data_IF_432868429681
#
_entry.id   IF_432868429681
#
_cell.length_a   1.000
_cell.length_b   1.000
_cell.length_c   1.000
_cell.angle_alpha   90.00
_cell.angle_beta   90.00
_cell.angle_gamma   90.00
#
_symmetry.space_group_name_H-M   'P 1'
#
loop_
_entity.id
_entity.type
_entity.pdbx_description
1 polymer ?
#
# COMPACT_ATOMS: atom_id res chain seq x y z
N UNK A 1 -17.58 -3.35 -9.16
CA UNK A 1 -16.80 -1.96 -9.06
C UNK A 1 -16.26 -1.54 -10.62
N UNK A 2 -17.05 -0.49 -11.13
CA UNK A 2 -16.06 -0.04 -12.53
C UNK A 2 -15.42 0.68 -12.09
N UNK A 3 -14.33 0.74 -12.46
CA UNK A 3 -12.92 1.63 -12.00
C UNK A 3 -13.42 2.28 -13.48
N UNK A 4 -13.28 3.87 -13.58
CA UNK A 4 -13.51 4.88 -14.53
C UNK A 4 -12.52 5.69 -14.49
N UNK A 5 -11.84 6.28 -15.49
CA UNK A 5 -10.52 7.28 -15.76
C UNK A 5 -11.12 8.77 -15.92
N UNK A 6 -10.94 9.46 -15.32
CA UNK A 6 -11.19 10.70 -15.62
C UNK A 6 -9.98 11.51 -16.64
N UNK A 7 -10.03 12.41 -17.58
CA UNK A 7 -9.12 12.93 -18.63
C UNK A 7 -8.38 14.26 -17.66
N UNK A 8 -6.99 14.18 -17.65
CA UNK A 8 -6.62 15.48 -16.91
C UNK A 8 -6.72 16.86 -18.02
N UNK A 9 -7.54 17.33 -17.63
CA UNK A 9 -7.53 19.20 -18.40
C UNK A 9 -6.97 20.03 -17.57
N UNK A 10 -5.62 19.87 -17.81
CA UNK A 10 -4.50 21.20 -17.42
C UNK A 10 -3.65 20.89 -18.69
N UNK A 11 -3.78 22.22 -19.89
CA UNK A 11 -3.27 22.36 -20.59
C UNK A 11 -3.26 23.85 -21.59
N UNK A 12 -3.84 24.74 -20.93
CA UNK A 12 -3.86 25.91 -22.22
C UNK A 12 -3.93 27.13 -20.77
N UNK A 13 -3.03 27.37 -20.33
CA UNK A 13 -2.73 28.98 -19.30
C UNK A 13 -1.14 28.46 -19.36
N UNK A 14 -0.46 29.52 -19.63
CA UNK A 14 0.67 29.55 -19.84
C UNK A 14 1.30 30.73 -20.85
N UNK A 15 1.94 32.05 -19.92
CA UNK A 15 2.11 33.23 -21.05
C UNK A 15 0.38 33.97 -20.95
N UNK A 16 0.33 35.66 -19.94
CA UNK A 16 1.83 36.56 -20.56
C UNK A 16 2.35 37.03 -18.64
N UNK A 17 3.01 36.90 -18.60
CA UNK A 17 4.78 37.81 -17.56
C UNK A 17 3.56 38.97 -16.79
N UNK A 18 4.44 39.40 -15.87
CA UNK A 18 5.16 40.14 -14.76
C UNK A 18 4.09 41.52 -14.41
N UNK A 19 4.67 41.90 -13.23
CA UNK A 19 5.34 42.82 -12.98
C UNK A 19 4.50 44.27 -12.50
N UNK A 20 4.34 44.30 -11.19
CA UNK A 20 4.76 45.74 -10.55
C UNK A 20 3.62 46.62 -10.57
N UNK A 21 2.75 47.17 -9.60
CA UNK A 21 2.25 48.82 -9.36
C UNK A 21 2.93 49.57 -8.67
N UNK A 22 3.29 50.81 -9.61
CA UNK A 22 3.69 52.08 -9.21
C UNK A 22 3.09 53.17 -10.07
N UNK A 23 1.69 54.04 -9.83
CA UNK A 23 1.73 55.50 -10.26
C UNK A 23 0.91 55.56 -11.65
N UNK A 24 -0.18 55.97 -11.26
CA UNK A 24 -1.19 56.99 -11.68
C UNK A 24 -1.12 57.53 -13.41
N UNK A 25 -1.77 57.47 -14.27
CA UNK A 25 -2.76 58.94 -14.58
C UNK A 25 -3.91 58.25 -15.77
N UNK A 26 -4.75 58.81 -15.21
CA UNK A 26 -6.02 59.32 -17.13
C UNK A 26 -5.35 58.97 -18.44
N UNK A 27 -6.64 58.62 -18.77
CA UNK A 27 -7.26 59.22 -20.20
C UNK A 27 -8.19 57.93 -20.68
N UNK A 28 -9.66 58.65 -20.62
CA UNK A 28 -10.93 58.26 -21.31
C UNK A 28 -10.51 57.34 -22.59
N UNK A 29 -11.24 56.23 -23.20
CA UNK A 29 -11.82 56.13 -24.47
C UNK A 29 -12.58 54.64 -24.53
N UNK A 30 -13.49 54.69 -25.49
CA UNK A 30 -15.06 53.69 -25.80
C UNK A 30 -14.26 52.69 -25.44
N UNK A 31 -15.04 51.57 -25.38
CA UNK A 31 -15.34 50.26 -25.20
C UNK A 31 -16.27 50.04 -25.59
N UNK A 32 -16.35 49.28 -26.77
CA UNK A 32 -17.21 48.58 -27.45
C UNK A 32 -17.33 47.03 -27.02
N UNK A 33 -18.93 47.05 -26.43
CA UNK A 33 -19.22 45.86 -25.72
C UNK A 33 -18.88 44.62 -26.80
N UNK A 34 -18.24 44.07 -26.98
CA UNK A 34 -18.42 42.74 -27.37
C UNK A 34 -19.12 41.69 -26.06
N UNK A 35 -20.02 41.72 -26.51
CA UNK A 35 -20.43 40.21 -25.55
C UNK A 35 -20.02 38.87 -26.34
N UNK A 36 -19.03 38.78 -25.33
CA UNK A 36 -18.48 37.09 -25.98
C UNK A 36 -19.23 36.01 -25.29
N UNK A 37 -20.35 35.71 -26.10
CA UNK A 37 -20.98 34.39 -25.54
C UNK A 37 -20.33 33.14 -25.43
N UNK A 38 -19.62 32.76 -23.85
CA UNK A 38 -19.09 31.51 -24.14
C UNK A 38 -20.33 30.78 -24.18
N UNK A 39 -20.47 30.10 -25.04
CA UNK A 39 -21.49 28.84 -25.54
C UNK A 39 -20.78 27.79 -25.01
N UNK A 40 -21.23 26.92 -24.15
CA UNK A 40 -20.84 26.23 -23.05
C UNK A 40 -21.32 25.06 -24.14
N UNK A 41 -20.74 24.41 -25.08
CA UNK A 41 -20.94 23.86 -26.00
C UNK A 41 -20.51 22.17 -25.24
N UNK A 42 -21.70 21.76 -23.96
CA UNK A 42 -21.20 20.16 -23.76
C UNK A 42 -21.80 19.42 -25.20
N UNK A 43 -20.24 19.05 -25.72
CA UNK A 43 -19.88 17.83 -27.12
C UNK A 43 -20.97 16.84 -26.80
N UNK A 44 -22.72 17.15 -27.46
CA UNK A 44 -23.74 16.01 -27.59
C UNK A 44 -22.95 14.68 -28.05
N UNK A 45 -22.76 13.86 -26.99
CA UNK A 45 -22.30 12.52 -27.51
C UNK A 45 -23.96 11.76 -27.67
N UNK A 46 -23.93 11.16 -28.97
CA UNK A 46 -24.57 10.09 -29.80
C UNK A 46 -25.00 8.91 -28.87
N UNK A 47 -23.25 8.29 -28.50
CA UNK A 47 -23.25 7.08 -28.16
C UNK A 47 -22.79 6.65 -27.01
N UNK A 48 -22.98 5.84 -25.96
CA UNK A 48 -21.76 5.27 -25.15
C UNK A 48 -22.10 3.75 -25.11
N UNK A 49 -20.83 3.38 -24.01
CA UNK A 49 -20.90 1.77 -23.55
C UNK A 49 -22.12 1.43 -22.36
N UNK A 50 -21.99 2.07 -21.17
CA UNK A 50 -23.08 2.51 -20.45
C UNK A 50 -23.09 3.74 -19.88
N UNK A 51 -24.49 4.04 -19.30
CA UNK A 51 -24.63 5.22 -18.51
C UNK A 51 -25.73 5.22 -17.56
N UNK A 52 -24.61 5.81 -16.28
CA UNK A 52 -25.03 6.18 -15.20
C UNK A 52 -25.81 6.84 -14.44
N UNK A 53 -27.02 6.67 -13.99
CA UNK A 53 -27.90 7.98 -13.43
C UNK A 53 -28.15 7.93 -12.41
N UNK A 54 -27.88 9.01 -11.36
CA UNK A 54 -28.06 9.10 -9.91
C UNK A 54 -28.92 9.91 -9.51
N UNK A 55 -29.57 10.55 -8.43
CA UNK A 55 -30.36 11.39 -7.68
C UNK A 55 -28.98 11.91 -7.20
N UNK A 56 -27.99 11.31 -6.67
CA UNK A 56 -27.06 11.61 -5.80
C UNK A 56 -25.33 11.89 -6.29
N UNK A 57 -25.21 12.30 -7.21
CA UNK A 57 -23.37 12.43 -7.93
C UNK A 57 -22.80 13.91 -7.24
N UNK A 58 -21.67 13.13 -6.60
CA UNK A 58 -20.81 13.93 -6.17
C UNK A 58 -19.61 14.20 -7.11
N UNK A 59 -19.21 14.99 -7.90
CA UNK A 59 -18.26 14.82 -8.90
C UNK A 59 -16.19 15.59 -8.32
N UNK A 60 -16.79 16.06 -7.44
CA UNK A 60 -15.47 16.60 -6.26
C UNK A 60 -14.81 18.14 -7.28
N UNK A 61 -15.25 18.23 -8.15
CA UNK A 61 -15.16 19.72 -9.10
C UNK A 61 -16.35 20.65 -8.77
N UNK A 62 -16.13 21.84 -8.42
CA UNK A 62 -17.02 23.51 -8.18
C UNK A 62 -17.44 22.91 -6.80
N UNK A 63 -18.81 22.87 -6.30
CA UNK A 63 -19.86 22.68 -5.83
C UNK A 63 -19.66 21.43 -5.08
N UNK A 64 -19.18 20.91 -3.84
CA UNK A 64 -19.40 19.64 -3.55
C UNK A 64 -20.91 18.78 -2.68
N UNK A 65 -21.73 19.73 -3.31
CA UNK A 65 -23.54 19.15 -2.90
C UNK A 65 -23.42 17.87 -3.98
N UNK A 66 -24.07 16.72 -3.54
CA UNK A 66 -24.63 15.82 -3.95
C UNK A 66 -25.55 16.45 -5.07
N UNK A 67 -25.80 15.99 -6.56
CA UNK A 67 -27.30 16.13 -6.98
C UNK A 67 -27.21 15.25 -8.62
N UNK A 68 -28.50 15.70 -8.94
CA UNK A 68 -28.75 14.40 -9.73
C UNK A 68 -27.76 14.91 -11.03
N UNK A 69 -27.27 13.43 -11.71
CA UNK A 69 -26.36 13.54 -12.70
C UNK A 69 -26.78 12.56 -13.67
N UNK A 70 -26.39 12.30 -14.96
CA UNK A 70 -25.77 10.97 -15.83
C UNK A 70 -24.08 11.44 -15.91
N UNK A 71 -24.03 9.78 -15.81
CA UNK A 71 -22.07 10.25 -16.34
C UNK A 71 -22.01 8.69 -17.55
N UNK A 72 -21.97 9.42 -18.72
CA UNK A 72 -21.67 8.26 -19.76
C UNK A 72 -20.03 7.92 -19.73
N UNK A 73 -20.14 6.28 -20.19
CA UNK A 73 -18.54 5.73 -19.93
C UNK A 73 -18.47 5.23 -21.48
N UNK A 74 -16.91 5.45 -21.97
CA UNK A 74 -16.87 4.59 -22.94
C UNK A 74 -15.24 3.44 -23.09
N UNK A 75 -15.06 2.11 -22.92
CA UNK A 75 -14.32 1.53 -21.38
C UNK A 75 -13.67 1.66 -20.27
N UNK A 76 -12.55 2.26 -20.65
CA UNK A 76 -12.08 2.98 -19.11
C UNK A 76 -12.56 4.62 -18.83
N UNK A 77 -13.33 5.02 -19.60
CA UNK A 77 -13.33 7.01 -19.37
C UNK A 77 -14.69 7.07 -19.52
N UNK A 78 -14.65 8.29 -18.62
CA UNK A 78 -15.82 9.23 -18.45
C UNK A 78 -15.52 10.03 -19.89
N UNK A 79 -16.70 9.68 -20.74
CA UNK A 79 -16.94 10.54 -22.28
C UNK A 79 -17.98 11.87 -21.76
N UNK A 80 -19.32 11.75 -20.85
CA UNK A 80 -19.61 12.78 -20.78
C UNK A 80 -20.39 12.56 -19.37
N UNK A 81 -20.66 13.78 -18.87
CA UNK A 81 -21.06 14.06 -17.26
C UNK A 81 -22.48 15.59 -17.77
N UNK A 82 -23.82 15.09 -17.42
CA UNK A 82 -24.51 16.05 -17.57
C UNK A 82 -26.14 15.62 -17.16
N UNK A 83 -27.28 16.15 -16.89
CA UNK A 83 -28.27 16.10 -16.48
C UNK A 83 -29.15 14.54 -16.77
N UNK A 84 -29.64 14.19 -15.82
CA UNK A 84 -30.68 13.04 -15.88
C UNK A 84 -31.43 13.13 -17.62
N UNK A 85 -32.12 14.53 -17.83
CA UNK A 85 -32.63 14.49 -18.59
C UNK A 85 -32.34 14.59 -20.15
N UNK A 86 -30.80 15.33 -20.30
CA UNK A 86 -29.78 15.24 -21.44
C UNK A 86 -29.27 13.78 -21.62
N UNK A 87 -29.14 13.28 -20.37
CA UNK A 87 -28.56 11.66 -20.50
C UNK A 87 -29.63 10.44 -21.60
N UNK A 88 -30.70 11.12 -21.44
CA UNK A 88 -31.48 10.00 -21.88
C UNK A 88 -31.67 9.62 -23.23
N UNK A 89 -31.28 10.35 -24.09
CA UNK A 89 -31.32 10.85 -25.49
C UNK A 89 -29.68 10.02 -26.08
N UNK A 90 -28.80 9.42 -24.85
CA UNK A 90 -27.66 8.98 -25.13
C UNK A 90 -27.51 7.56 -25.57
N UNK A 91 -27.59 6.80 -26.79
CA UNK A 91 -27.66 5.82 -27.06
C UNK A 91 -26.60 4.93 -25.93
N UNK A 92 -27.26 3.51 -25.51
CA UNK A 92 -26.09 2.76 -25.01
C UNK A 92 -27.34 1.96 -23.61
N UNK A 93 -26.16 1.27 -22.68
CA UNK A 93 -26.50 1.00 -21.91
C UNK A 93 -27.10 1.88 -20.83
N UNK A 94 -28.53 2.15 -20.06
CA UNK A 94 -28.63 2.67 -19.02
C UNK A 94 -29.23 1.91 -17.65
N UNK A 95 -28.12 2.22 -16.43
CA UNK A 95 -28.05 1.85 -15.26
C UNK A 95 -28.42 3.29 -14.37
N UNK A 96 -30.05 3.08 -14.24
CA UNK A 96 -30.59 3.63 -12.75
C UNK A 96 -30.17 3.77 -11.39
N UNK A 97 -30.09 4.55 -11.05
CA UNK A 97 -29.20 4.19 -9.16
C UNK A 97 -30.32 4.51 -8.32
N UNK A 98 -31.19 5.62 -8.40
CA UNK A 98 -31.77 5.97 -7.92
C UNK A 98 -31.31 6.89 -6.78
N UNK A 99 -31.55 7.00 -5.49
CA UNK A 99 -30.99 7.54 -4.63
C UNK A 99 -29.63 6.99 -4.35
N UNK A 100 -28.70 5.94 -4.38
CA UNK A 100 -27.50 5.53 -4.14
C UNK A 100 -26.18 6.55 -4.82
N UNK A 101 -25.50 6.94 -4.43
CA UNK A 101 -24.58 7.84 -4.62
C UNK A 101 -23.68 7.44 -5.84
N UNK A 102 -22.92 8.43 -6.51
CA UNK A 102 -21.99 7.98 -6.94
C UNK A 102 -21.19 9.19 -7.00
N UNK A 103 -19.65 8.62 -6.43
CA UNK A 103 -18.71 9.43 -6.07
C UNK A 103 -17.13 8.87 -6.94
N UNK A 104 -16.71 9.82 -7.41
CA UNK A 104 -14.96 9.03 -7.52
C UNK A 104 -14.74 8.08 -6.58
N UNK A 105 -13.72 7.09 -7.11
CA UNK A 105 -12.95 6.11 -6.52
C UNK A 105 -12.36 6.52 -5.78
N UNK A 106 -12.10 5.99 -4.43
CA UNK A 106 -11.17 6.83 -3.17
C UNK A 106 -9.44 6.10 -3.75
N UNK A 107 -8.84 7.56 -3.47
CA UNK A 107 -7.17 7.13 -3.83
C UNK A 107 -6.39 7.01 -2.34
N UNK A 108 -5.95 5.79 -2.28
CA UNK A 108 -5.02 5.55 -1.03
C UNK A 108 -3.40 5.91 -1.65
N UNK A 109 -3.58 7.32 -0.87
CA UNK A 109 -2.00 8.23 -1.33
C UNK A 109 -0.90 7.96 -0.57
N UNK A 110 -0.83 6.96 0.63
CA UNK A 110 0.08 6.36 1.13
C UNK A 110 0.19 5.02 1.34
N UNK A 111 0.45 3.81 0.56
CA UNK A 111 0.47 2.43 1.03
C UNK A 111 1.64 1.70 0.35
N UNK A 112 1.44 0.42 0.78
CA UNK A 112 2.21 -0.22 0.63
C UNK A 112 1.77 -1.64 -0.45
N UNK A 113 0.91 -1.50 -1.23
CA UNK A 113 0.67 -2.78 -1.81
C UNK A 113 1.51 -3.58 -2.09
N UNK A 114 2.70 -3.84 -2.26
CA UNK A 114 3.30 -4.92 -2.61
C UNK A 114 3.75 -5.54 -1.02
N UNK A 115 3.77 -4.85 0.23
CA UNK A 115 3.62 -5.63 1.30
C UNK A 115 2.20 -5.88 1.67
N UNK A 116 1.24 -5.31 1.66
CA UNK A 116 -0.04 -5.97 1.21
C UNK A 116 -0.32 -7.34 0.67
N UNK A 117 0.10 -7.44 -0.48
CA UNK A 117 0.42 -8.46 -1.54
C UNK A 117 0.94 -9.74 -0.98
N UNK A 118 2.33 -9.25 -0.47
CA UNK A 118 3.41 -10.45 0.21
C UNK A 118 2.28 -11.06 1.85
N UNK A 119 2.10 -10.33 2.32
CA UNK A 119 1.18 -10.72 3.92
C UNK A 119 0.01 -11.36 3.53
N UNK A 120 -0.91 -10.93 2.51
CA UNK A 120 -1.91 -11.60 1.79
C UNK A 120 -2.31 -13.05 1.91
N UNK A 121 -0.87 -14.00 1.38
CA UNK A 121 -0.57 -14.95 1.34
C UNK A 121 -0.50 -16.07 2.27
N UNK A 122 -0.07 -15.05 3.10
CA UNK A 122 -0.18 -16.17 4.54
C UNK A 122 -1.69 -15.75 5.68
N UNK A 123 -1.69 -16.75 6.71
CA UNK A 123 -2.80 -16.70 7.41
C UNK A 123 -2.81 -15.68 8.63
N UNK A 124 -3.86 -14.50 7.72
CA UNK A 124 -4.41 -13.71 9.10
C UNK A 124 -4.00 -14.16 10.12
N UNK A 125 -3.14 -14.23 11.43
CA UNK A 125 -3.25 -13.96 12.60
C UNK A 125 -3.50 -13.28 13.87
N UNK A 126 -3.75 -11.96 12.82
CA UNK A 126 -3.77 -9.94 13.97
C UNK A 126 -4.68 -10.15 14.45
N UNK A 127 -4.76 -9.58 16.03
CA UNK A 127 -5.90 -9.12 16.65
C UNK A 127 -6.82 -8.46 16.09
N UNK A 128 -8.00 -8.13 16.51
CA UNK A 128 -8.97 -6.61 16.23
C UNK A 128 -8.32 -5.87 16.09
N UNK A 129 -8.82 -4.45 15.60
CA UNK A 129 -9.74 -4.63 14.33
C UNK A 129 -9.13 -5.15 12.98
N UNK A 130 -7.53 -5.55 12.99
CA UNK A 130 -7.38 -6.32 11.69
C UNK A 130 -7.48 -7.65 11.30
N UNK A 131 -7.43 -8.17 12.40
CA UNK A 131 -7.71 -10.02 12.44
C UNK A 131 -8.37 -10.13 13.73
N UNK A 132 -9.20 -11.11 13.88
CA UNK A 132 -9.89 -11.76 14.49
C UNK A 132 -9.36 -12.71 15.75
N UNK A 133 -8.15 -12.90 15.82
CA UNK A 133 -7.40 -13.36 17.15
C UNK A 133 -6.95 -13.10 18.30
N UNK A 134 -7.81 -12.81 19.37
CA UNK A 134 -8.30 -12.19 20.60
C UNK A 134 -6.86 -12.95 21.54
N UNK A 135 -6.48 -14.28 21.30
CA UNK A 135 -5.27 -15.37 22.11
C UNK A 135 -4.66 -15.93 21.43
N UNK A 136 -4.17 -17.01 21.92
CA UNK A 136 -3.16 -18.33 21.30
C UNK A 136 -4.16 -19.51 21.39
N UNK A 137 -5.75 -19.64 21.65
CA UNK A 137 -6.54 -20.41 21.68
C UNK A 137 -7.24 -19.86 19.95
N UNK A 138 -7.25 -18.79 19.90
CA UNK A 138 -8.13 -18.46 18.39
C UNK A 138 -7.15 -18.72 17.48
N UNK A 139 -5.91 -18.18 17.73
CA UNK A 139 -4.53 -18.41 16.80
C UNK A 139 -4.19 -19.96 16.29
N UNK A 140 -4.72 -20.99 16.89
CA UNK A 140 -4.55 -22.21 16.85
C UNK A 140 -6.03 -22.53 16.22
N UNK A 141 -6.55 -22.25 16.05
CA UNK A 141 -8.00 -22.45 16.03
C UNK A 141 -8.07 -21.81 13.97
N UNK A 142 -7.53 -20.44 14.34
CA UNK A 142 -7.36 -19.71 12.54
C UNK A 142 -6.65 -20.73 12.26
N UNK A 143 -5.35 -21.62 12.29
CA UNK A 143 -4.19 -22.03 12.04
C UNK A 143 -4.83 -23.18 11.46
N UNK A 144 -5.27 -24.45 12.49
CA UNK A 144 -5.64 -25.73 12.18
C UNK A 144 -6.91 -25.56 10.98
N UNK A 145 -7.28 -24.52 11.11
CA UNK A 145 -8.69 -24.44 10.13
C UNK A 145 -7.95 -24.49 8.48
N UNK A 146 -6.51 -23.15 8.67
CA UNK A 146 -5.77 -23.26 7.25
C UNK A 146 -5.16 -24.49 7.01
N UNK A 147 -4.80 -25.21 7.58
CA UNK A 147 -4.18 -25.95 7.08
C UNK A 147 -4.73 -27.55 7.03
N UNK A 148 -6.16 -27.11 7.41
CA UNK A 148 -7.22 -28.52 7.16
C UNK A 148 -7.59 -28.55 5.31
N UNK A 149 -7.73 -26.85 5.65
CA UNK A 149 -8.18 -26.02 3.93
C UNK A 149 -7.45 -26.58 3.28
N UNK A 150 -5.95 -25.70 3.21
CA UNK A 150 -4.69 -25.64 2.17
C UNK A 150 -4.09 -27.31 1.59
N UNK A 151 -4.27 -28.59 1.99
CA UNK A 151 -3.88 -30.03 2.21
C UNK A 151 -2.85 -29.77 1.99
N UNK A 152 -1.73 -28.85 2.53
CA UNK A 152 0.08 -28.57 2.56
C UNK A 152 0.54 -30.47 2.28
N UNK A 153 1.55 -30.17 1.48
CA UNK A 153 2.46 -31.31 1.35
C UNK A 153 3.75 -31.21 1.66
N UNK A 154 4.49 -32.35 1.41
CA UNK A 154 6.03 -32.01 2.48
C UNK A 154 6.70 -31.24 1.78
N UNK A 155 7.55 -30.35 2.39
CA UNK A 155 8.16 -29.30 2.42
C UNK A 155 7.27 -27.92 2.11
N UNK A 156 6.49 -28.23 1.97
CA UNK A 156 5.20 -26.92 2.30
C UNK A 156 5.50 -26.44 3.85
N UNK A 157 4.74 -25.04 4.10
CA UNK A 157 4.89 -24.06 5.35
C UNK A 157 3.69 -23.64 5.39
N UNK A 158 3.35 -23.86 6.57
CA UNK A 158 1.91 -23.09 7.34
C UNK A 158 2.50 -21.87 8.09
N UNK A 159 2.10 -20.55 7.33
CA UNK A 159 2.85 -19.76 7.54
C UNK A 159 1.74 -18.57 8.47
N UNK A 160 1.57 -18.18 9.07
CA UNK A 160 0.78 -16.89 10.22
C UNK A 160 1.50 -15.60 10.15
N UNK A 161 0.92 -14.29 9.84
CA UNK A 161 1.27 -13.20 9.86
C UNK A 161 0.23 -12.03 10.49
N UNK A 162 1.13 -11.39 11.81
CA UNK A 162 0.42 -10.43 12.26
C UNK A 162 0.05 -10.59 13.52
N UNK A 163 0.50 -11.35 14.06
CA UNK A 163 0.28 -11.51 15.88
C UNK A 163 1.38 -10.34 16.18
N UNK A 164 0.49 -10.13 17.63
CA UNK A 164 1.03 -9.19 18.54
C UNK A 164 0.95 -9.76 20.04
N UNK A 165 2.12 -10.18 20.94
CA UNK A 165 2.04 -10.83 21.79
C UNK A 165 1.71 -9.86 22.66
N UNK A 166 1.78 -8.36 23.04
CA UNK A 166 0.81 -7.86 23.40
C UNK A 166 -0.46 -7.39 23.72
N UNK A 167 -1.26 -7.92 22.35
CA UNK A 167 -2.38 -7.57 22.36
C UNK A 167 -3.43 -8.97 22.51
N UNK A 168 -2.29 -9.87 22.33
CA UNK A 168 -2.87 -11.29 23.06
C UNK A 168 -3.33 -11.65 24.09
N UNK A 169 -4.29 -12.33 24.44
CA UNK A 169 -5.16 -12.29 26.12
C UNK A 169 -3.93 -12.53 27.25
N UNK A 170 -3.15 -13.51 26.33
CA UNK A 170 -1.74 -14.12 27.32
C UNK A 170 -0.91 -13.60 28.04
N UNK A 171 -0.57 -12.20 27.12
CA UNK A 171 0.17 -11.50 27.53
C UNK A 171 1.68 -11.70 27.11
N UNK A 172 1.99 -13.10 26.07
CA UNK A 172 3.13 -13.53 25.60
C UNK A 172 2.59 -13.86 24.52
N UNK A 173 4.09 -14.25 23.86
CA UNK A 173 4.40 -15.10 22.44
C UNK A 173 3.62 -16.47 23.11
N UNK A 174 3.43 -16.76 21.37
CA UNK A 174 3.03 -18.14 21.17
C UNK A 174 4.49 -18.74 21.35
N UNK A 175 4.48 -20.00 22.06
CA UNK A 175 5.85 -21.34 21.62
C UNK A 175 5.60 -21.87 20.96
N UNK A 176 6.66 -22.80 21.02
CA UNK A 176 7.42 -23.97 20.15
C UNK A 176 5.90 -25.00 20.32
N UNK A 177 5.46 -25.12 21.73
CA UNK A 177 4.22 -25.97 22.19
C UNK A 177 2.88 -25.83 21.29
N UNK A 178 2.47 -24.41 21.36
CA UNK A 178 1.58 -23.82 21.00
C UNK A 178 1.12 -24.31 19.64
N UNK A 179 2.59 -24.33 18.78
CA UNK A 179 2.25 -24.60 17.73
C UNK A 179 2.32 -25.61 17.12
N UNK A 180 2.96 -26.88 18.26
CA UNK A 180 3.22 -28.36 17.64
C UNK A 180 1.60 -28.67 17.80
N UNK A 181 0.72 -28.29 19.05
CA UNK A 181 -0.72 -28.46 18.76
C UNK A 181 -1.53 -27.97 17.96
N UNK A 182 -0.73 -28.04 16.76
CA UNK A 182 -1.29 -27.26 15.21
C UNK A 182 -0.70 -28.26 14.37
N UNK A 183 0.75 -28.55 14.36
CA UNK A 183 1.18 -29.89 13.31
C UNK A 183 2.53 -30.00 13.76
N UNK A 184 2.98 -31.11 14.24
CA UNK A 184 4.61 -31.82 14.42
C UNK A 184 5.34 -32.11 12.97
N UNK A 185 4.44 -32.54 11.65
CA UNK A 185 4.83 -32.72 11.07
C UNK A 185 5.20 -31.54 9.61
N UNK A 186 4.54 -31.10 9.70
CA UNK A 186 4.46 -29.39 8.87
C UNK A 186 4.84 -28.42 9.71
N UNK A 187 6.10 -27.77 9.28
CA UNK A 187 6.73 -26.91 9.49
C UNK A 187 5.49 -25.11 9.98
N UNK A 188 5.34 -25.14 10.68
CA UNK A 188 4.44 -23.80 11.11
C UNK A 188 5.70 -22.44 11.51
N UNK A 189 5.55 -21.99 11.44
CA UNK A 189 6.02 -20.34 11.19
C UNK A 189 5.14 -19.12 11.39
N UNK A 190 4.97 -18.54 12.36
CA UNK A 190 4.68 -16.91 12.67
C UNK A 190 5.30 -16.35 12.54
N UNK A 191 4.98 -15.01 11.77
CA UNK A 191 5.88 -13.77 11.94
C UNK A 191 4.57 -12.67 12.13
N UNK A 192 5.69 -11.93 13.56
CA UNK A 192 5.24 -10.95 14.43
C UNK A 192 4.61 -10.05 13.37
N UNK A 193 3.54 -9.13 13.84
CA UNK A 193 2.99 -7.48 13.41
C UNK A 193 4.72 -6.81 12.81
N UNK A 194 5.44 -6.74 13.61
CA UNK A 194 6.46 -5.72 13.27
C UNK A 194 7.44 -6.71 12.26
N UNK A 195 7.75 -8.00 11.82
CA UNK A 195 8.30 -8.26 10.80
C UNK A 195 9.91 -8.96 11.63
N UNK A 196 10.09 -7.98 12.87
CA UNK A 196 11.30 -8.66 13.40
C UNK A 196 11.37 -9.62 14.36
N UNK A 197 10.09 -10.45 14.73
CA UNK A 197 10.09 -11.72 15.37
C UNK A 197 9.63 -12.38 14.50
N UNK A 198 9.43 -14.03 15.06
CA UNK A 198 8.54 -14.78 14.65
C UNK A 198 8.79 -16.25 15.72
N UNK A 199 7.73 -16.97 15.51
CA UNK A 199 7.68 -17.79 16.11
C UNK A 199 7.75 -19.63 15.29
N UNK A 200 8.35 -20.50 15.52
CA UNK A 200 8.69 -22.19 15.05
C UNK A 200 8.04 -22.51 15.71
N UNK A 201 7.41 -24.10 15.55
CA UNK A 201 7.23 -25.01 16.04
C UNK A 201 8.49 -25.77 15.88
N UNK A 202 8.42 -27.44 16.53
CA UNK A 202 9.46 -28.46 16.55
C UNK A 202 10.11 -28.62 15.10
N UNK A 203 9.24 -28.82 14.18
CA UNK A 203 9.23 -29.18 12.92
C UNK A 203 10.40 -27.80 12.32
N UNK A 204 10.05 -26.69 12.00
CA UNK A 204 10.78 -25.84 11.59
C UNK A 204 12.18 -25.25 12.22
N UNK A 205 11.54 -25.50 13.58
CA UNK A 205 12.92 -25.54 14.07
C UNK A 205 14.23 -26.38 14.03
N UNK A 206 13.55 -27.62 13.53
CA UNK A 206 14.99 -29.53 13.06
C UNK A 206 14.67 -28.74 11.83
N UNK A 207 14.18 -28.55 10.92
CA UNK A 207 14.83 -28.20 9.50
C UNK A 207 15.92 -27.03 9.16
N UNK A 208 15.51 -25.86 10.03
CA UNK A 208 16.48 -25.15 10.30
C UNK A 208 17.53 -24.96 11.25
N UNK A 209 18.29 -26.35 11.57
CA UNK A 209 18.68 -26.84 12.74
C UNK A 209 19.28 -25.75 13.70
N UNK A 210 17.87 -25.38 14.35
CA UNK A 210 17.87 -24.55 15.52
C UNK A 210 17.39 -25.17 16.84
N UNK A 211 18.52 -25.38 17.51
CA UNK A 211 18.62 -26.36 18.63
C UNK A 211 19.04 -25.22 19.83
N UNK A 212 18.97 -26.41 21.00
CA UNK A 212 19.54 -26.01 22.47
C UNK A 212 21.52 -25.76 22.42
N UNK A 213 21.96 -26.33 21.41
CA UNK A 213 23.47 -25.87 21.10
C UNK A 213 23.58 -25.12 19.76
N UNK A 214 22.50 -23.98 19.71
CA UNK A 214 22.97 -23.26 18.96
C UNK A 214 23.05 -21.83 19.48
N UNK A 215 23.52 -21.12 19.10
CA UNK A 215 24.42 -19.93 19.65
C UNK A 215 23.47 -18.76 19.09
N UNK A 216 23.14 -17.68 19.76
CA UNK A 216 22.87 -16.35 19.15
C UNK A 216 23.76 -15.97 18.22
N UNK A 217 22.73 -15.50 17.37
CA UNK A 217 23.81 -14.98 16.12
C UNK A 217 24.10 -13.27 16.38
N UNK A 218 25.19 -12.74 15.93
CA UNK A 218 24.99 -11.62 16.15
C UNK A 218 23.75 -10.48 15.60
N UNK A 219 23.48 -9.71 16.60
CA UNK A 219 22.33 -8.89 16.39
C UNK A 219 20.71 -9.68 16.26
N UNK A 220 20.63 -10.40 16.54
CA UNK A 220 19.63 -11.36 17.55
C UNK A 220 19.96 -12.26 18.17
N UNK A 221 18.83 -13.27 18.20
CA UNK A 221 18.28 -13.88 20.04
C UNK A 221 17.45 -15.39 19.40
N UNK A 222 17.72 -16.32 19.80
CA UNK A 222 16.66 -17.50 20.05
C UNK A 222 16.23 -17.61 21.55
N UNK A 223 15.13 -17.36 21.37
CA UNK A 223 14.53 -17.01 23.04
C UNK A 223 14.11 -18.66 23.59
N UNK A 224 14.54 -18.93 25.19
CA UNK A 224 14.60 -20.20 25.67
C UNK A 224 13.46 -20.36 26.45
N UNK A 225 13.34 -21.28 27.28
CA UNK A 225 12.91 -21.79 28.51
C UNK A 225 13.96 -21.05 29.99
N UNK A 226 12.97 -20.86 30.71
CA UNK A 226 13.84 -20.53 31.91
C UNK A 226 14.49 -21.21 32.70
N UNK A 227 14.01 -22.36 32.44
CA UNK A 227 14.77 -23.61 33.04
C UNK A 227 15.35 -24.76 32.24
N UNK A 228 16.25 -24.47 30.86
CA UNK A 228 17.05 -24.90 29.95
C UNK A 228 17.19 -24.36 29.05
N UNK A 229 18.48 -24.78 28.35
CA UNK A 229 18.66 -24.39 27.07
C UNK A 229 18.12 -24.47 25.86
N UNK A 230 16.89 -25.22 25.60
CA UNK A 230 16.69 -25.61 24.89
C UNK A 230 15.51 -24.00 24.00
N UNK A 231 15.46 -24.38 22.63
CA UNK A 231 14.69 -23.02 22.24
C UNK A 231 13.11 -23.00 22.29
N UNK A 232 12.48 -21.61 23.18
CA UNK A 232 11.48 -21.66 23.19
C UNK A 232 9.96 -21.81 21.90
N UNK A 233 10.96 -21.52 20.37
CA UNK A 233 10.38 -21.28 19.28
C UNK A 233 10.44 -20.00 19.26
N UNK A 234 10.50 -18.96 19.98
CA UNK A 234 10.53 -17.41 19.40
C UNK A 234 12.11 -16.99 19.17
N UNK A 235 11.88 -16.38 17.97
CA UNK A 235 13.71 -15.57 17.03
C UNK A 235 12.96 -14.25 16.80
N UNK A 236 14.11 -13.47 17.23
CA UNK A 236 14.50 -12.11 17.32
C UNK A 236 15.18 -11.83 16.30
N UNK A 237 15.25 -10.59 15.40
CA UNK A 237 16.14 -10.23 14.45
C UNK A 237 16.99 -11.27 13.42
N UNK A 238 18.13 -11.26 13.78
CA UNK A 238 18.41 -12.15 13.00
C UNK A 238 18.84 -13.28 12.88
N UNK A 239 18.28 -14.02 14.53
CA UNK A 239 17.97 -15.03 15.01
C UNK A 239 16.75 -15.44 13.93
N UNK A 240 15.71 -14.93 13.49
CA UNK A 240 14.91 -14.97 12.72
C UNK A 240 15.14 -15.73 10.81
N UNK A 241 16.25 -15.08 10.88
CA UNK A 241 16.52 -15.20 9.08
C UNK A 241 16.71 -16.69 8.45
N UNK A 242 17.41 -17.68 9.00
CA UNK A 242 17.10 -18.88 8.61
C UNK A 242 15.75 -19.28 8.32
N UNK A 243 14.44 -19.27 9.42
CA UNK A 243 13.33 -19.70 9.23
C UNK A 243 12.82 -18.76 8.30
N UNK A 244 12.41 -17.45 8.41
CA UNK A 244 11.95 -16.45 7.38
C UNK A 244 12.35 -17.11 6.11
N UNK A 245 14.11 -17.11 5.64
CA UNK A 245 14.66 -18.11 4.15
C UNK A 245 14.01 -19.29 4.22
N UNK A 246 13.63 -20.02 4.92
CA UNK A 246 13.24 -21.14 4.41
C UNK A 246 11.56 -21.28 4.07
N UNK A 247 10.76 -20.74 5.14
CA UNK A 247 9.84 -20.32 4.97
C UNK A 247 8.98 -19.54 3.77
N UNK A 248 10.15 -18.17 3.36
CA UNK A 248 9.57 -17.86 2.22
C UNK A 248 9.57 -18.43 0.86
N UNK A 249 11.01 -19.21 0.44
CA UNK A 249 11.52 -19.93 -0.13
C UNK A 249 10.06 -21.30 -0.75
N UNK A 250 9.39 -21.27 0.48
CA UNK A 250 8.13 -22.17 0.51
C UNK A 250 6.67 -21.96 -0.57
N UNK A 251 7.12 -20.40 -0.57
CA UNK A 251 6.10 -19.63 -1.10
C UNK A 251 6.23 -20.41 -2.74
N UNK A 252 4.96 -20.95 -3.13
CA UNK A 252 4.72 -21.57 -4.72
C UNK A 252 4.64 -20.70 -5.81
N UNK A 253 4.05 -19.53 -5.44
CA UNK A 253 3.75 -18.57 -6.54
C UNK A 253 3.90 -16.70 -5.74
N UNK A 254 4.43 -16.31 -5.99
CA UNK A 254 4.59 -15.22 -5.01
C UNK A 254 3.85 -13.53 -5.28
N UNK A 255 2.97 -14.37 -6.48
CA UNK A 255 2.11 -13.42 -6.86
C UNK A 255 0.60 -13.19 -6.20
N UNK A 256 0.31 -14.71 -6.30
CA UNK A 256 -1.13 -14.74 -5.79
C UNK A 256 -1.93 -14.10 -4.68
N UNK A 257 -0.71 -13.65 -3.98
CA UNK A 257 -1.04 -12.21 -2.77
C UNK A 257 -1.72 -10.95 -3.41
N UNK A 258 -1.04 -10.88 -4.68
CA UNK A 258 -1.97 -9.47 -5.59
C UNK A 258 -3.18 -9.62 -5.54
N UNK A 259 -3.86 -10.20 -5.67
CA UNK A 259 -5.53 -10.54 -6.06
C UNK A 259 -6.19 -10.47 -4.66
N UNK A 260 -5.69 -11.14 -3.55
CA UNK A 260 -6.44 -10.81 -2.33
C UNK A 260 -6.09 -9.09 -2.18
N UNK A 261 -4.83 -8.91 -2.10
CA UNK A 261 -4.44 -7.47 -1.74
C UNK A 261 -5.40 -6.30 -2.39
N UNK A 262 -5.84 -6.50 -3.69
CA UNK A 262 -6.36 -5.64 -4.49
C UNK A 262 -8.13 -5.95 -3.94
N UNK A 263 -8.65 -7.41 -4.29
CA UNK A 263 -9.46 -7.12 -3.07
C UNK A 263 -10.07 -6.40 -2.03
N UNK A 264 -8.70 -6.56 -0.85
CA UNK A 264 -8.87 -5.49 -0.06
C UNK A 264 -9.32 -4.24 -0.03
N UNK A 265 -8.55 -3.28 -1.10
CA UNK A 265 -8.71 -2.50 -1.45
C UNK A 265 -10.05 -1.82 -1.98
N UNK A 266 -10.66 -2.21 -2.89
CA UNK A 266 -11.59 -2.30 -3.97
C UNK A 266 -13.08 -2.80 -2.97
N UNK A 267 -12.87 -3.56 -2.22
CA UNK A 267 -14.15 -3.73 -0.89
C UNK A 267 -14.33 -2.47 -0.54
N UNK A 268 -13.46 -1.70 -0.18
CA UNK A 268 -13.07 -0.09 0.77
C UNK A 268 -13.67 1.05 -0.37
N UNK A 269 -13.42 0.70 -1.65
CA UNK A 269 -13.93 1.89 -2.47
C UNK A 269 -12.88 2.42 -2.98
N UNK A 270 -11.48 1.62 -3.35
CA UNK A 270 -9.79 2.24 -3.36
C UNK A 270 -10.39 1.49 -4.52
N UNK A 271 -9.88 2.41 -5.76
CA UNK A 271 -9.61 2.35 -7.44
C UNK A 271 -8.23 2.27 -7.57
N UNK A 272 -7.39 3.45 -6.93
CA UNK A 272 -5.79 3.57 -6.92
C UNK A 272 -5.30 3.70 -5.52
N UNK A 273 -3.92 3.04 -5.51
CA UNK A 273 -3.08 2.81 -4.00
C UNK A 273 -2.08 3.22 -4.51
N UNK A 274 -1.27 3.85 -3.61
CA UNK A 274 0.53 3.92 -3.83
C UNK A 274 1.06 2.58 -3.14
N UNK A 275 2.26 2.17 -3.68
CA UNK A 275 3.20 1.69 -3.31
C UNK A 275 4.26 2.15 -2.81
N UNK A 276 4.33 3.18 -1.66
CA UNK A 276 5.46 4.32 -1.63
C UNK A 276 6.71 3.82 -0.83
N UNK A 277 6.72 2.53 -1.24
CA UNK A 277 8.47 1.97 -0.80
C UNK A 277 9.06 0.66 -1.67
N UNK A 278 8.66 0.31 -2.95
CA UNK A 278 8.98 -0.76 -3.41
C UNK A 278 10.36 -1.03 -3.86
N UNK A 279 10.70 -2.39 -3.84
CA UNK A 279 11.87 -2.57 -4.14
C UNK A 279 12.08 -3.24 -5.40
N UNK A 280 13.84 -3.30 -6.13
CA UNK A 280 13.24 -3.99 -7.17
C UNK A 280 12.77 -5.24 -7.56
N UNK A 281 12.91 -6.16 -7.13
CA UNK A 281 12.28 -7.69 -7.23
C UNK A 281 10.76 -7.56 -6.91
N UNK A 282 10.00 -6.68 -5.90
CA UNK A 282 9.00 -6.51 -5.52
C UNK A 282 8.22 -6.11 -6.54
N UNK A 283 8.64 -4.50 -7.47
CA UNK A 283 8.01 -4.20 -8.60
C UNK A 283 8.12 -5.25 -9.44
N UNK A 284 9.21 -5.76 -9.83
CA UNK A 284 9.02 -7.50 -11.09
C UNK A 284 8.16 -7.82 -10.89
N UNK A 285 7.87 -8.37 -9.22
CA UNK A 285 6.51 -9.00 -9.02
C UNK A 285 5.16 -8.47 -9.37
N UNK A 286 4.89 -7.06 -8.94
CA UNK A 286 3.85 -6.10 -9.39
C UNK A 286 3.70 -6.31 -10.61
N UNK A 287 4.70 -5.85 -11.60
CA UNK A 287 4.78 -5.89 -13.17
C UNK A 287 3.92 -7.36 -13.68
N UNK A 288 4.77 -8.66 -13.11
CA UNK A 288 4.24 -9.98 -13.52
C UNK A 288 2.59 -10.26 -12.49
N UNK A 289 2.26 -9.60 -12.04
CA UNK A 289 1.13 -9.68 -11.66
C UNK A 289 -0.22 -9.21 -12.35
N UNK A 290 0.36 -7.71 -12.64
CA UNK A 290 0.03 -7.01 -13.87
C UNK A 290 -0.39 -7.68 -15.17
N UNK A 291 0.82 -8.40 -15.80
CA UNK A 291 0.91 -8.71 -16.92
C UNK A 291 -0.45 -10.09 -17.23
N UNK A 292 -0.55 -10.68 -15.79
CA UNK A 292 -1.45 -11.78 -15.38
C UNK A 292 -2.74 -10.84 -14.84
N UNK A 293 -3.13 -10.09 -15.19
CA UNK A 293 -4.82 -9.39 -14.79
C UNK A 293 -5.14 -9.50 -13.29
N UNK A 294 -4.03 -9.99 -12.42
CA UNK A 294 -4.58 -9.94 -11.27
C UNK A 294 -4.64 -8.71 -10.65
N UNK A 295 -4.61 -7.52 -11.42
CA UNK A 295 -4.73 -6.11 -10.94
C UNK A 295 -6.22 -5.42 -11.38
N UNK A 296 -6.79 -4.81 -10.23
CA UNK A 296 -8.46 -4.72 -10.86
C UNK A 296 -8.00 -2.96 -10.60
N UNK A 297 -7.67 -2.62 -9.79
CA UNK A 297 -7.13 -1.62 -9.18
C UNK A 297 -5.64 -0.46 -9.92
N UNK A 298 -5.56 0.76 -10.26
CA UNK A 298 -4.41 1.36 -10.59
C UNK A 298 -3.30 1.59 -9.50
N UNK A 299 -2.32 0.92 -9.75
CA UNK A 299 -0.55 1.00 -8.37
C UNK A 299 -0.19 1.75 -8.54
N UNK A 300 0.18 3.02 -8.24
CA UNK A 300 0.94 4.07 -8.51
C UNK A 300 2.67 3.46 -7.26
N UNK A 301 3.73 3.05 -7.98
CA UNK A 301 4.51 2.93 -7.09
C UNK A 301 5.84 4.06 -7.19
N UNK A 302 6.65 3.94 -5.87
CA UNK A 302 8.04 4.75 -5.77
C UNK A 302 8.57 3.62 -5.39
N UNK A 303 10.22 3.75 -6.15
CA UNK A 303 11.25 3.24 -5.45
C UNK A 303 11.62 3.75 -4.82
N UNK A 304 12.32 3.02 -3.95
CA UNK A 304 13.45 3.22 -2.94
C UNK A 304 14.86 3.88 -4.09
N UNK A 305 15.30 5.20 -3.51
CA UNK A 305 15.88 5.85 -3.91
C UNK A 305 17.54 5.56 -3.51
N UNK A 306 17.56 5.65 -1.98
CA UNK A 306 18.82 4.93 -1.39
C UNK A 306 19.30 3.71 -1.62
N UNK A 307 20.55 3.91 -2.00
CA UNK A 307 21.28 2.79 -2.19
C UNK A 307 21.04 2.04 -3.90
N UNK A 308 19.84 2.51 -4.53
CA UNK A 308 19.62 2.54 -5.49
C UNK A 308 20.90 2.72 -6.45
N UNK A 309 21.47 2.43 -7.81
CA UNK A 309 22.52 3.13 -8.40
C UNK A 309 21.54 4.07 -9.69
N UNK A 310 21.96 5.44 -10.04
CA UNK A 310 21.48 6.25 -10.73
C UNK A 310 21.01 5.91 -12.53
N UNK A 311 21.89 4.60 -12.50
CA UNK A 311 22.16 4.12 -13.97
C UNK A 311 20.75 3.38 -14.12
N UNK A 312 20.38 2.61 -13.19
CA UNK A 312 19.23 1.87 -12.60
C UNK A 312 17.95 3.21 -12.82
N UNK A 313 17.91 4.06 -12.05
CA UNK A 313 16.48 5.06 -12.06
C UNK A 313 16.22 5.59 -13.60
N UNK A 314 17.58 5.76 -14.28
CA UNK A 314 17.45 6.39 -15.45
C UNK A 314 16.80 5.26 -16.59
N UNK A 315 16.96 4.22 -16.14
CA UNK A 315 16.23 3.36 -17.39
C UNK A 315 15.34 3.05 -16.79
N UNK A 316 14.13 4.00 -16.03
CA UNK A 316 13.15 3.45 -15.59
C UNK A 316 12.09 4.70 -16.28
N UNK A 317 10.84 4.10 -16.89
CA UNK A 317 9.54 4.54 -17.54
C UNK A 317 9.09 5.23 -16.51
N UNK A 318 8.99 6.66 -16.05
CA UNK A 318 8.03 7.30 -15.10
C UNK A 318 6.86 7.84 -15.48
N UNK A 319 5.74 8.20 -15.05
CA UNK A 319 4.45 8.52 -15.37
C UNK A 319 3.13 7.57 -16.47
N UNK A 320 4.12 6.88 -16.83
CA UNK A 320 3.36 5.55 -17.79
C UNK A 320 2.33 4.88 -17.08
N UNK A 321 1.50 4.37 -18.00
CA UNK A 321 0.51 3.30 -17.14
C UNK A 321 0.99 2.45 -18.09
N UNK A 322 1.52 0.90 -17.17
CA UNK A 322 1.61 -1.15 -17.87
C UNK A 322 0.82 -1.65 -16.86
N UNK A 323 -0.10 -1.88 -17.64
CA UNK A 323 -1.58 -2.85 -17.15
C UNK A 323 -1.80 -2.50 -15.82
N UNK A 324 -2.36 -0.98 -15.17
CA UNK A 324 -2.53 -0.76 -14.54
C UNK A 324 -1.23 -0.14 -13.48
N UNK A 325 -0.06 -0.87 -13.88
CA UNK A 325 0.77 -0.27 -12.77
C UNK A 325 1.80 1.06 -13.44
N UNK A 326 1.82 2.34 -12.73
CA UNK A 326 2.56 3.33 -12.87
C UNK A 326 3.70 3.37 -11.74
N UNK A 327 5.13 4.31 -12.50
CA UNK A 327 6.42 4.23 -12.05
C UNK A 327 5.74 5.99 -11.57
N UNK A 328 4.87 5.98 -10.22
CA UNK A 328 5.32 7.29 -9.70
C UNK A 328 6.17 8.64 -9.57
N UNK A 329 7.44 7.85 -9.41
CA UNK A 329 8.45 8.34 -8.91
C UNK A 329 9.26 7.43 -7.60
N UNK A 330 9.92 8.44 -7.38
CA UNK A 330 11.31 7.57 -6.28
C UNK A 330 10.85 8.00 -4.90
N UNK A 331 10.86 7.13 -3.70
CA UNK A 331 10.77 7.58 -2.06
C UNK A 331 12.47 7.84 -1.48
N UNK A 332 12.26 8.59 -0.95
CA UNK A 332 13.47 8.93 -0.05
C UNK A 332 12.78 8.59 1.30
N UNK A 333 13.97 7.96 2.16
CA UNK A 333 13.60 8.06 3.72
C UNK A 333 14.61 8.48 4.43
N UNK A 334 14.58 9.40 4.86
CA UNK A 334 15.01 10.63 5.25
C UNK A 334 15.63 10.24 7.03
N UNK A 335 14.53 9.94 7.85
CA UNK A 335 14.83 9.77 9.09
C UNK A 335 13.45 8.23 9.69
N UNK A 336 13.62 8.31 10.97
CA UNK A 336 12.57 6.92 11.52
C UNK A 336 11.11 7.85 11.77
N UNK A 337 10.80 7.42 12.81
CA UNK A 337 9.21 6.88 12.99
C UNK A 337 9.08 7.69 14.57
N UNK A 338 7.93 8.73 14.54
CA UNK A 338 7.74 9.09 16.09
C UNK A 338 7.36 8.47 17.08
N UNK A 339 6.57 7.05 16.79
CA UNK A 339 6.54 6.08 17.52
C UNK A 339 7.42 5.22 18.08
N UNK A 340 8.50 5.02 16.91
CA UNK A 340 9.71 4.64 17.65
C UNK A 340 10.72 5.40 18.11
N UNK A 341 10.49 6.61 18.53
CA UNK A 341 11.38 7.36 19.18
C UNK A 341 12.43 7.98 18.13
N UNK A 342 12.15 7.76 16.48
CA UNK A 342 13.83 8.04 16.19
C UNK A 342 13.59 8.74 14.37
N UNK A 343 12.38 9.63 14.67
CA UNK A 343 12.09 10.32 13.79
C UNK A 343 12.74 11.90 14.52
N UNK A 344 13.80 12.45 12.98
CA UNK A 344 14.62 13.91 13.23
C UNK A 344 13.38 14.77 13.70
N UNK A 345 13.61 15.45 14.90
CA UNK A 345 12.91 16.66 15.10
C UNK A 345 13.33 17.34 15.54
N UNK A 346 13.24 18.88 15.30
CA UNK A 346 13.42 20.10 15.76
C UNK A 346 13.77 20.79 16.94
N UNK A 347 13.69 19.87 17.89
CA UNK A 347 13.24 20.27 19.26
C UNK A 347 13.29 18.65 19.81
N UNK A 348 13.97 18.54 21.61
CA UNK A 348 14.30 17.34 21.97
C UNK A 348 12.53 16.42 22.36
N UNK A 349 13.18 15.27 22.33
CA UNK A 349 11.89 14.39 22.88
C UNK A 349 11.19 14.69 24.13
N UNK A 350 10.09 14.70 24.24
CA UNK A 350 9.58 15.35 25.55
C UNK A 350 9.71 14.46 26.27
N UNK A 351 9.73 12.69 26.06
CA UNK A 351 10.23 11.60 26.68
C UNK A 351 11.38 10.98 26.00
N UNK A 352 12.85 10.87 26.03
CA UNK A 352 13.47 10.25 25.52
C UNK A 352 13.17 8.95 25.59
N UNK A 353 13.59 7.96 24.38
CA UNK A 353 13.98 6.71 24.73
C UNK A 353 15.14 6.23 25.75
N UNK A 354 14.75 5.16 26.74
CA UNK A 354 15.43 4.46 27.87
C UNK A 354 16.76 4.47 27.66
N UNK A 355 17.83 5.61 28.46
CA UNK A 355 19.11 5.65 28.34
C UNK A 355 19.37 6.72 27.21
N UNK A 356 18.97 7.28 26.59
CA UNK A 356 19.24 8.25 26.12
C UNK A 356 19.02 9.45 27.11
N UNK A 357 19.90 10.92 26.64
CA UNK A 357 19.65 11.91 27.17
C UNK A 357 18.63 12.43 26.80
N UNK A 358 18.17 13.86 27.76
CA UNK A 358 16.84 14.91 27.86
C UNK A 358 16.84 15.71 26.31
N UNK A 359 18.22 15.61 25.95
CA UNK A 359 18.66 16.36 24.69
C UNK A 359 18.48 15.07 23.39
N UNK A 360 17.68 14.44 23.51
CA UNK A 360 17.70 13.19 22.43
C UNK A 360 16.76 13.91 21.16
N UNK A 361 16.51 14.14 20.36
CA UNK A 361 15.98 14.47 18.99
C UNK A 361 15.68 13.67 17.80
N UNK A 362 16.10 12.35 18.00
CA UNK A 362 16.39 11.30 17.03
C UNK A 362 17.26 11.79 16.23
N UNK A 363 17.36 10.87 15.29
CA UNK A 363 18.88 11.06 13.91
C UNK A 363 18.33 10.89 12.33
N UNK A 364 18.78 11.58 11.69
CA UNK A 364 18.84 11.30 10.34
C UNK A 364 19.61 9.80 9.89
N UNK A 365 18.46 9.03 9.09
CA UNK A 365 19.04 8.15 8.49
C UNK A 365 20.11 8.51 7.26
N UNK A 366 20.16 9.48 6.51
CA UNK A 366 20.91 10.49 5.23
C UNK A 366 21.47 11.50 6.00
N UNK A 367 22.55 11.77 5.42
CA UNK A 367 23.02 13.20 6.03
C UNK A 367 22.15 14.30 5.30
N UNK A 368 22.19 15.61 5.15
CA UNK A 368 21.08 16.49 4.75
C UNK A 368 22.28 16.40 3.26
N UNK A 369 23.45 16.47 3.41
CA UNK A 369 24.12 16.34 1.57
C UNK A 369 23.35 15.33 1.05
N UNK A 370 23.74 14.05 1.10
CA UNK A 370 23.13 13.35 0.69
C UNK A 370 21.53 13.58 0.44
N UNK A 371 20.81 14.07 1.29
CA UNK A 371 19.94 14.01 0.58
C UNK A 371 19.60 15.07 -0.56
N UNK A 372 20.59 16.45 -0.80
CA UNK A 372 20.40 17.38 -1.84
C UNK A 372 21.19 16.47 -3.00
N UNK A 373 22.14 15.53 -2.79
CA UNK A 373 22.91 14.85 -4.21
C UNK A 373 21.68 13.96 -4.43
N UNK A 374 20.55 13.34 -3.73
CA UNK A 374 19.71 12.77 -3.75
C UNK A 374 18.46 13.07 -4.97
N UNK A 375 17.99 14.37 -4.43
CA UNK A 375 17.31 15.11 -5.25
C UNK A 375 17.51 15.87 -6.24
N UNK A 376 19.07 16.19 -6.34
CA UNK A 376 19.30 16.71 -7.74
C UNK A 376 19.51 15.89 -8.35
N UNK A 377 20.34 14.51 -8.25
CA UNK A 377 20.42 13.30 -9.51
C UNK A 377 19.40 12.81 -9.75
N UNK A 378 18.53 12.74 -8.83
CA UNK A 378 16.77 12.08 -9.50
C UNK A 378 16.06 13.24 -10.42
N UNK A 379 16.31 14.45 -10.04
CA UNK A 379 15.38 15.00 -10.39
C UNK A 379 15.96 15.49 -11.91
N UNK A 380 16.94 15.47 -12.29
CA UNK A 380 18.09 15.47 -14.03
C UNK A 380 17.95 13.93 -14.61
N UNK A 381 17.10 13.09 -14.02
CA UNK A 381 17.05 11.36 -14.12
C UNK A 381 16.46 11.24 -14.92
N UNK A 382 15.15 12.79 -15.58
CA UNK A 382 14.33 11.97 -16.51
C UNK A 382 14.35 12.41 -18.08
#
# INVERSE_FOLDING_TARGET
>A
MIAIKTQDCSMHLVSVLNARYQFASFCQFMACTTVVIFSSGSLAIEKADIIFTSNKTITMVGEKIARPLSIAVNGERIVWIGSPEEGKNILGRHIKLGDKAILPGFIDAHGHASYLAFTSQFVNVASPPVGAVEGIKDLKAVLKKSLADKKLQPGEWLIGFGYDDSLLKEQRHPTREDLDEISREIPVYLIHVSGHLGVANSKALSITKISAASPNPPGGKIRRYLSSSEPNGVVEETAAYPLQKMAMASVKNPIDGYEKAIQVYARHGITTAQDGAVSGPSLALLKMAAKKGHLKIDIIAYIIGQGTPISKIRSLNFGQYENRVKLGGIKLILDGSPQGKTAYLSEPYLKPPSGEAQSYRGYPIISQTAVNDNILAFSEAK
#
